data_IF_631587448130
#
_entry.id   IF_631587448130
#
_cell.length_a   1.000
_cell.length_b   1.000
_cell.length_c   1.000
_cell.angle_alpha   90.00
_cell.angle_beta   90.00
_cell.angle_gamma   90.00
#
_symmetry.space_group_name_H-M   'P 1'
#
loop_
_entity.id
_entity.type
_entity.pdbx_description
1 polymer ?
#
# COMPACT_ATOMS: atom_id res chain seq x y z
N UNK A 1 4.51 4.48 4.57
CA UNK A 1 5.63 5.16 5.05
C UNK A 1 6.76 4.08 4.68
N UNK A 2 7.13 2.91 5.13
CA UNK A 2 8.33 2.00 4.92
C UNK A 2 8.52 2.17 3.18
N UNK A 3 7.65 2.17 2.36
CA UNK A 3 8.29 2.44 0.85
C UNK A 3 8.50 3.87 0.63
N UNK A 4 8.60 4.66 1.20
CA UNK A 4 9.06 6.12 1.05
C UNK A 4 10.18 5.93 1.43
N UNK A 5 10.53 5.81 2.32
CA UNK A 5 11.82 5.58 3.25
C UNK A 5 12.58 4.86 2.45
N UNK A 6 12.33 3.69 2.05
CA UNK A 6 13.02 2.72 0.89
C UNK A 6 13.36 3.46 -0.13
N UNK A 7 12.79 4.29 -0.81
CA UNK A 7 12.70 4.66 -1.86
C UNK A 7 14.02 5.81 -1.68
N UNK A 8 13.89 6.33 -0.72
CA UNK A 8 14.48 7.95 -0.39
C UNK A 8 16.27 7.21 -0.22
N UNK A 9 16.26 6.26 0.76
CA UNK A 9 17.72 5.87 0.91
C UNK A 9 17.99 5.25 -0.07
N UNK A 10 17.27 4.40 -1.08
CA UNK A 10 17.74 3.59 -2.34
C UNK A 10 18.25 4.51 -3.63
N UNK A 11 17.57 5.40 -3.85
CA UNK A 11 17.33 6.58 -4.63
C UNK A 11 16.70 5.90 -5.68
N UNK A 12 15.59 5.08 -5.51
CA UNK A 12 15.07 4.39 -6.41
C UNK A 12 13.24 4.97 -6.51
N UNK A 13 12.55 5.22 -7.51
CA UNK A 13 11.05 5.78 -7.74
C UNK A 13 10.21 4.37 -7.52
N UNK A 14 9.19 5.17 -6.86
CA UNK A 14 8.01 4.41 -6.52
C UNK A 14 7.16 4.37 -7.98
N UNK A 15 6.70 3.22 -7.95
CA UNK A 15 5.51 3.18 -8.75
C UNK A 15 4.28 3.90 -8.75
N UNK A 16 3.87 4.87 -9.85
CA UNK A 16 2.86 6.36 -9.23
C UNK A 16 1.18 5.33 -9.89
N UNK A 17 1.50 4.21 -10.71
CA UNK A 17 0.38 3.83 -10.64
C UNK A 17 -0.79 2.62 -9.77
N UNK A 18 0.40 2.49 -8.75
CA UNK A 18 -0.11 1.53 -7.80
C UNK A 18 -0.50 2.06 -6.13
N UNK A 19 -1.76 1.40 -5.54
CA UNK A 19 -1.60 2.24 -4.46
C UNK A 19 -1.53 1.02 -3.35
N UNK A 20 -1.12 1.14 -2.06
CA UNK A 20 -1.04 0.24 -1.26
C UNK A 20 -1.55 0.33 0.08
N UNK A 21 -2.13 -0.44 1.14
CA UNK A 21 -2.77 -0.01 2.44
C UNK A 21 -2.50 -1.54 3.10
N UNK A 22 -2.32 -1.32 4.41
CA UNK A 22 -1.59 -2.47 5.24
C UNK A 22 -0.77 -1.53 6.90
N UNK A 23 -1.16 -2.63 7.63
CA UNK A 23 0.06 -2.02 9.16
C UNK A 23 1.30 -3.35 8.76
N UNK A 24 2.72 -2.83 9.22
CA UNK A 24 3.56 -3.20 9.00
C UNK A 24 4.20 -3.30 10.39
N UNK A 25 4.54 -5.00 10.95
CA UNK A 25 5.39 -4.91 12.15
C UNK A 25 6.91 -4.58 12.19
N UNK A 26 7.45 -4.09 13.28
CA UNK A 26 9.17 -4.40 13.12
C UNK A 26 9.93 -6.05 12.41
N UNK A 27 8.73 -6.81 12.66
CA UNK A 27 9.89 -8.26 11.70
C UNK A 27 9.16 -7.89 10.54
N UNK A 28 8.47 -7.02 9.85
CA UNK A 28 8.33 -6.59 8.51
C UNK A 28 6.81 -7.51 7.40
N UNK A 29 6.35 -8.03 9.29
CA UNK A 29 4.78 -8.71 8.47
C UNK A 29 3.99 -7.97 8.41
N UNK A 30 3.37 -7.69 6.72
CA UNK A 30 2.19 -6.84 6.83
C UNK A 30 0.59 -7.57 7.79
N UNK A 31 -0.15 -6.70 8.51
CA UNK A 31 -1.25 -7.01 9.05
C UNK A 31 -2.42 -6.71 8.60
N UNK A 32 -3.83 -6.93 8.58
CA UNK A 32 -5.01 -6.89 7.99
C UNK A 32 -5.20 -5.51 8.53
N UNK A 33 -6.12 -5.16 7.42
CA UNK A 33 -6.95 -3.44 7.82
C UNK A 33 -8.62 -3.56 7.48
N UNK A 34 -8.90 -3.09 8.41
CA UNK A 34 -10.73 -2.30 8.33
C UNK A 34 -10.32 -1.32 7.22
N UNK A 35 -11.76 -1.43 6.84
CA UNK A 35 -12.18 -0.05 5.97
C UNK A 35 -11.93 -0.78 4.37
N UNK A 36 -11.73 -2.02 4.40
CA UNK A 36 -11.03 -2.07 2.89
C UNK A 36 -11.94 -1.73 1.13
N UNK A 37 -13.17 -2.08 1.82
CA UNK A 37 -14.50 -1.76 0.76
C UNK A 37 -14.45 -0.23 0.16
N UNK A 38 -13.81 0.46 1.25
CA UNK A 38 -13.83 2.14 1.20
C UNK A 38 -12.47 2.48 0.64
N UNK A 39 -11.68 1.93 1.13
CA UNK A 39 -10.07 2.16 0.32
C UNK A 39 -10.17 1.70 -0.99
N UNK A 40 -10.56 0.70 -1.38
CA UNK A 40 -10.46 -0.02 -3.00
C UNK A 40 -11.73 1.09 -3.62
N UNK A 41 -12.46 1.47 -3.40
CA UNK A 41 -13.50 2.54 -4.48
C UNK A 41 -12.81 3.75 -4.51
N UNK A 42 -12.50 4.29 -3.15
CA UNK A 42 -11.81 5.54 -3.02
C UNK A 42 -10.38 5.39 -4.53
N UNK A 43 -9.66 4.33 -4.32
CA UNK A 43 -8.61 3.89 -5.42
C UNK A 43 -9.00 3.82 -6.80
N UNK A 44 -10.25 3.56 -6.89
CA UNK A 44 -10.98 3.53 -8.06
C UNK A 44 -11.48 4.52 -8.72
N UNK A 45 -12.46 5.43 -8.00
CA UNK A 45 -12.39 6.47 -8.44
C UNK A 45 -11.23 7.46 -8.64
N UNK A 46 -9.70 7.24 -8.36
CA UNK A 46 -9.46 8.11 -8.35
C UNK A 46 -8.38 7.41 -9.84
N UNK A 47 -9.12 6.73 -10.39
CA UNK A 47 -7.97 5.82 -11.85
C UNK A 47 -7.16 5.03 -11.15
N UNK A 48 -7.08 4.01 -10.68
CA UNK A 48 -5.91 3.60 -9.95
C UNK A 48 -6.40 1.84 -10.18
N UNK A 49 -5.96 0.91 -11.02
CA UNK A 49 -6.25 0.33 -11.57
C UNK A 49 -5.61 -1.09 -10.40
N UNK A 50 -4.20 -0.86 -9.75
CA UNK A 50 -3.44 -2.16 -8.48
C UNK A 50 -3.41 -1.44 -7.60
N UNK A 51 -3.49 -2.37 -6.74
CA UNK A 51 -3.74 -1.85 -5.19
C UNK A 51 -3.33 -3.25 -4.53
N UNK A 52 -2.10 -2.70 -3.50
CA UNK A 52 -1.65 -3.99 -2.67
C UNK A 52 -2.41 -4.08 -1.27
N UNK A 53 -3.25 -5.39 -0.66
CA UNK A 53 -3.86 -5.66 -0.27
C UNK A 53 -2.59 -6.42 0.83
N UNK A 54 -3.21 -6.49 2.30
CA UNK A 54 -2.68 -7.65 3.42
C UNK A 54 -3.03 -8.91 2.57
N UNK A 55 -2.10 -10.38 2.82
CA UNK A 55 -2.89 -11.41 2.30
C UNK A 55 -3.63 -11.96 3.40
N UNK A 56 -3.98 -11.41 4.16
CA UNK A 56 -4.84 -11.98 5.55
C UNK A 56 -6.25 -11.33 5.56
N UNK A 57 -6.54 -10.41 4.35
CA UNK A 57 -7.63 -9.66 4.09
C UNK A 57 -8.61 -10.25 2.69
#
# INVERSE_FOLDING_TARGET
MTLAMVSILTNRKVRSDIAMTGEITLRGRVLPIGGLKEKLLAALSHGIKEVLIPKGN
#
